data_IF_231062049548
#
_entry.id   IF_231062049548
#
_cell.length_a   1.000
_cell.length_b   1.000
_cell.length_c   1.000
_cell.angle_alpha   90.00
_cell.angle_beta   90.00
_cell.angle_gamma   90.00
#
_symmetry.space_group_name_H-M   'P 1'
#
loop_
_entity.id
_entity.type
_entity.pdbx_description
1 polymer ?
#
# COMPACT_ATOMS: atom_id res chain seq x y z
N UNK A 1 -32.75 -24.58 -0.77
CA UNK A 1 -31.86 -24.04 -0.61
C UNK A 1 -32.08 -22.65 -1.07
N UNK A 2 -31.58 -21.73 0.15
CA UNK A 2 -32.29 -20.03 0.40
C UNK A 2 -30.88 -19.50 -0.80
N UNK A 3 -31.10 -19.09 -1.88
CA UNK A 3 -29.94 -18.29 -2.64
C UNK A 3 -30.33 -16.71 -1.97
N UNK A 4 -29.36 -16.49 -1.42
CA UNK A 4 -28.85 -15.31 -0.53
C UNK A 4 -29.09 -14.53 -1.64
N UNK A 5 -30.26 -12.76 -1.35
CA UNK A 5 -30.33 -12.47 -2.45
C UNK A 5 -28.70 -11.43 -2.88
N UNK A 6 -28.96 -11.04 -4.23
CA UNK A 6 -27.59 -10.51 -5.09
C UNK A 6 -27.48 -9.15 -3.95
N UNK A 7 -26.60 -9.02 -3.37
CA UNK A 7 -26.24 -7.80 -2.54
C UNK A 7 -25.34 -7.02 -3.00
N UNK A 8 -26.21 -6.09 -3.36
CA UNK A 8 -25.53 -5.35 -4.02
C UNK A 8 -24.15 -4.11 -3.36
N UNK A 9 -23.08 -4.46 -3.96
CA UNK A 9 -22.07 -3.82 -3.20
C UNK A 9 -21.79 -2.60 -3.01
N UNK A 10 -22.55 -1.20 -3.78
CA UNK A 10 -23.18 -0.18 -3.39
C UNK A 10 -23.65 -0.22 -2.35
N UNK A 11 -24.73 -0.69 -1.94
CA UNK A 11 -25.34 -0.71 -0.67
C UNK A 11 -24.48 -0.96 0.89
N UNK A 12 -23.71 -2.21 0.69
CA UNK A 12 -22.52 -2.57 1.05
C UNK A 12 -21.45 -1.64 1.86
N UNK A 13 -21.09 -0.62 0.90
CA UNK A 13 -20.12 0.55 0.93
C UNK A 13 -20.98 1.87 1.73
N UNK A 14 -21.90 2.00 1.12
CA UNK A 14 -22.80 3.19 1.74
C UNK A 14 -23.15 2.84 3.23
N UNK A 15 -23.59 1.40 3.56
CA UNK A 15 -23.62 1.30 5.01
C UNK A 15 -22.71 1.11 6.09
N UNK A 16 -21.39 0.82 5.32
CA UNK A 16 -19.81 1.26 5.88
C UNK A 16 -19.34 2.39 6.19
N UNK A 17 -19.80 3.35 5.43
CA UNK A 17 -19.49 4.70 5.85
C UNK A 17 -20.22 4.90 7.05
N UNK A 18 -21.09 4.71 7.24
CA UNK A 18 -22.24 4.87 7.69
C UNK A 18 -22.15 4.24 9.21
N UNK A 19 -21.32 3.58 8.86
CA UNK A 19 -21.01 2.44 10.14
C UNK A 19 -19.51 1.37 10.00
N UNK A 20 -18.62 2.16 9.92
CA UNK A 20 -17.32 1.57 9.98
C UNK A 20 -16.88 0.63 10.61
N UNK A 21 -16.48 -0.14 10.55
CA UNK A 21 -16.00 -1.80 10.93
C UNK A 21 -15.10 -0.87 12.44
N UNK A 22 -13.82 -0.25 12.58
CA UNK A 22 -12.96 0.12 12.88
C UNK A 22 -12.82 1.77 12.27
N UNK A 23 -13.52 2.74 12.80
CA UNK A 23 -13.68 4.02 12.60
C UNK A 23 -12.75 4.88 12.33
N UNK A 24 -11.78 4.72 13.78
CA UNK A 24 -10.37 5.86 13.87
C UNK A 24 -9.50 5.65 13.21
N UNK A 25 -9.14 3.80 13.02
CA UNK A 25 -8.14 3.44 11.99
C UNK A 25 -8.67 3.90 10.54
N UNK A 26 -9.27 3.53 10.34
CA UNK A 26 -10.14 3.94 8.94
C UNK A 26 -10.05 5.31 8.30
N UNK A 27 -10.86 6.02 9.26
CA UNK A 27 -10.74 7.65 8.33
C UNK A 27 -8.92 8.02 8.69
N UNK A 28 -8.44 7.45 9.97
CA UNK A 28 -6.61 8.29 9.88
C UNK A 28 -5.95 7.66 8.35
N UNK A 29 -6.12 6.32 7.98
CA UNK A 29 -5.48 5.54 6.89
C UNK A 29 -6.14 6.71 5.92
N UNK A 30 -7.65 6.69 5.66
CA UNK A 30 -7.85 7.89 4.36
C UNK A 30 -7.27 9.17 4.66
N UNK A 31 -7.07 9.68 5.30
CA UNK A 31 -6.06 10.80 5.56
C UNK A 31 -4.91 11.20 5.44
N UNK A 32 -4.16 9.75 5.72
CA UNK A 32 -3.03 9.55 5.37
C UNK A 32 -2.89 9.11 3.96
N UNK A 33 -3.59 8.92 3.47
CA UNK A 33 -3.54 8.85 1.83
C UNK A 33 -4.05 9.93 1.11
N UNK A 34 -4.77 10.90 1.46
CA UNK A 34 -4.47 12.61 1.15
C UNK A 34 -3.21 13.19 1.56
N UNK A 35 -2.76 12.83 2.75
CA UNK A 35 -1.57 13.60 3.38
C UNK A 35 -0.51 13.28 2.16
N UNK A 36 -0.36 11.62 1.68
CA UNK A 36 0.16 10.91 0.90
C UNK A 36 0.62 12.10 -1.00
N UNK A 37 -0.57 12.62 -1.31
CA UNK A 37 -1.01 13.39 -2.37
C UNK A 37 0.04 14.89 -1.99
N UNK A 38 -0.56 15.26 -0.93
CA UNK A 38 -0.09 16.41 -0.76
C UNK A 38 1.27 16.98 -0.59
N UNK A 39 2.10 15.74 0.07
CA UNK A 39 3.75 15.72 0.18
C UNK A 39 4.53 15.06 -0.80
N UNK A 40 3.47 14.14 -2.30
CA UNK A 40 4.01 14.20 -3.23
C UNK A 40 4.40 15.90 -3.98
N UNK A 41 3.23 16.40 -3.98
CA UNK A 41 3.05 17.89 -4.37
C UNK A 41 4.17 18.81 -3.97
N UNK A 42 3.97 18.39 -2.21
CA UNK A 42 5.10 19.30 -2.27
C UNK A 42 6.95 18.99 -2.34
N UNK A 43 6.79 17.66 -2.36
CA UNK A 43 8.46 17.48 -2.66
C UNK A 43 8.63 17.56 -4.29
N UNK A 44 7.71 17.34 -5.00
CA UNK A 44 7.65 18.11 -6.62
C UNK A 44 8.00 19.48 -6.79
N UNK A 45 7.25 20.88 -5.91
CA UNK A 45 7.70 21.86 -5.82
C UNK A 45 9.34 21.89 -5.10
N UNK A 46 9.88 20.80 -4.42
CA UNK A 46 11.30 21.07 -3.83
C UNK A 46 12.42 21.38 -5.23
N UNK A 47 12.16 20.59 -5.46
CA UNK A 47 12.78 19.85 -6.85
C UNK A 47 13.32 20.95 -7.58
N UNK A 48 15.35 20.86 -7.52
CA UNK A 48 15.82 22.17 -8.20
C UNK A 48 15.38 22.18 -9.76
N UNK A 49 15.24 23.14 -10.06
CA UNK A 49 15.16 23.48 -11.82
C UNK A 49 16.46 22.54 -12.59
N UNK A 50 15.91 21.85 -13.72
CA UNK A 50 16.83 20.73 -14.45
C UNK A 50 16.78 19.69 -13.65
N UNK A 51 16.08 19.03 -12.28
CA UNK A 51 16.21 17.72 -12.54
C UNK A 51 16.27 17.09 -12.89
N UNK A 52 16.52 15.44 -13.10
CA UNK A 52 16.46 14.67 -14.05
C UNK A 52 15.12 14.34 -13.77
N UNK A 53 14.47 13.40 -15.15
CA UNK A 53 13.19 12.84 -15.44
C UNK A 53 12.43 12.08 -14.25
N UNK A 54 14.19 10.65 -13.99
CA UNK A 54 14.13 10.15 -12.82
C UNK A 54 13.52 10.41 -11.24
N UNK A 55 14.43 11.66 -11.26
CA UNK A 55 13.70 12.20 -9.66
C UNK A 55 12.24 12.09 -9.21
N UNK A 56 11.32 12.81 -10.53
CA UNK A 56 9.93 12.76 -10.86
C UNK A 56 9.23 11.58 -10.76
N UNK A 57 9.65 10.42 -11.23
CA UNK A 57 9.34 9.61 -11.62
C UNK A 57 9.70 8.60 -10.03
N UNK A 58 10.75 8.57 -9.26
CA UNK A 58 10.95 7.84 -8.06
C UNK A 58 9.89 8.71 -7.16
N UNK A 59 9.76 10.35 -7.47
CA UNK A 59 8.75 10.30 -6.42
C UNK A 59 7.29 10.37 -6.20
N UNK A 60 6.97 9.75 -7.82
CA UNK A 60 5.26 9.50 -7.99
C UNK A 60 5.64 7.66 -7.88
N UNK A 61 6.88 7.40 -7.72
CA UNK A 61 6.17 5.78 -7.71
C UNK A 61 6.44 5.74 -5.59
N UNK A 62 6.97 6.43 -4.95
CA UNK A 62 7.05 6.50 -3.74
C UNK A 62 5.38 6.83 -2.90
N UNK A 63 4.34 8.19 -4.01
CA UNK A 63 3.70 8.59 -3.29
C UNK A 63 2.38 7.50 -3.39
N UNK A 64 2.97 7.31 -4.68
CA UNK A 64 1.43 6.24 -5.65
C UNK A 64 1.27 4.92 -4.49
N UNK A 65 2.71 4.47 -4.04
CA UNK A 65 3.00 3.21 -3.46
C UNK A 65 2.27 3.41 -2.09
N UNK A 66 2.69 5.09 -1.74
CA UNK A 66 2.20 5.17 0.12
C UNK A 66 -0.01 5.11 -0.43
N UNK A 67 -0.38 6.14 -1.12
CA UNK A 67 -1.80 6.34 -1.08
C UNK A 67 -2.08 4.76 -1.70
N UNK A 68 -1.61 4.11 -2.51
CA UNK A 68 -2.25 2.47 -2.20
C UNK A 68 -2.33 2.00 -1.48
N UNK A 69 -1.59 2.01 -0.45
CA UNK A 69 -1.30 1.37 0.95
C UNK A 69 -2.44 1.66 2.15
N UNK A 70 -2.52 3.37 1.97
CA UNK A 70 -3.70 3.94 2.78
C UNK A 70 -4.53 3.74 2.12
N UNK A 71 -4.82 4.15 1.34
CA UNK A 71 -6.28 3.57 0.94
C UNK A 71 -7.00 2.31 1.17
N UNK A 72 -6.30 1.14 0.98
CA UNK A 72 -6.08 -0.21 0.78
C UNK A 72 -6.49 -0.55 2.44
N UNK A 73 -5.81 -0.06 3.24
CA UNK A 73 -5.98 -0.06 4.82
C UNK A 73 -7.01 0.51 5.46
N UNK A 74 -7.63 1.97 4.92
CA UNK A 74 -8.23 2.31 5.10
C UNK A 74 -10.04 1.75 4.51
N UNK A 75 -10.03 1.17 3.28
CA UNK A 75 -11.04 0.24 3.16
C UNK A 75 -11.45 -0.64 4.16
N UNK A 76 -9.63 -1.79 4.45
CA UNK A 76 -9.97 -3.20 5.19
C UNK A 76 -10.42 -2.92 6.35
N UNK A 77 -10.75 -1.21 7.15
CA UNK A 77 -11.03 -1.09 8.41
C UNK A 77 -12.74 -0.42 8.38
N UNK A 78 -12.35 0.20 7.27
CA UNK A 78 -14.19 0.62 7.05
C UNK A 78 -15.03 0.02 6.73
N UNK A 79 -14.76 -1.52 5.55
CA UNK A 79 -15.87 -2.09 5.04
C UNK A 79 -16.32 -3.50 5.84
N UNK A 80 -18.12 -3.36 6.08
CA UNK A 80 -18.82 -4.74 6.81
C UNK A 80 -19.21 -5.37 5.96
N UNK A 81 -18.33 -6.18 5.48
CA UNK A 81 -19.51 -7.39 4.89
C UNK A 81 -18.86 -8.83 5.07
N UNK A 82 -18.99 -9.80 3.98
CA UNK A 82 -18.24 -11.09 4.52
C UNK A 82 -17.26 -11.38 5.08
N UNK A 83 -16.97 -12.37 6.19
CA UNK A 83 -15.27 -12.83 6.01
C UNK A 83 -14.57 -13.08 5.23
N UNK A 84 -14.82 -13.96 4.00
CA UNK A 84 -13.99 -13.78 2.56
C UNK A 84 -13.22 -12.41 2.06
N UNK A 85 -14.76 -11.52 2.61
CA UNK A 85 -14.15 -9.99 1.79
C UNK A 85 -13.24 -9.20 2.65
N UNK A 86 -13.26 -9.38 3.77
CA UNK A 86 -12.37 -8.77 4.88
C UNK A 86 -11.19 -9.45 4.61
N UNK A 87 -11.24 -11.02 4.85
CA UNK A 87 -9.63 -11.64 4.45
C UNK A 87 -8.67 -10.95 3.30
N UNK A 88 -9.86 -10.82 1.92
CA UNK A 88 -8.99 -10.75 0.72
C UNK A 88 -8.32 -9.28 1.23
N UNK A 89 -9.24 -8.30 1.91
CA UNK A 89 -8.66 -7.37 1.95
C UNK A 89 -7.77 -6.79 2.69
N UNK A 90 -8.22 -7.64 3.78
CA UNK A 90 -6.47 -7.90 4.92
C UNK A 90 -5.37 -8.43 4.45
N UNK A 91 -5.49 -9.25 3.26
CA UNK A 91 -4.47 -9.49 2.35
C UNK A 91 -3.78 -8.65 1.53
N UNK A 92 -4.76 -8.12 0.82
CA UNK A 92 -4.67 -7.09 -0.16
C UNK A 92 -3.73 -5.90 0.95
N UNK A 93 -4.27 -5.24 1.80
CA UNK A 93 -2.88 -3.96 3.08
C UNK A 93 -1.61 -4.76 3.66
N UNK A 94 -1.92 -6.37 4.16
CA UNK A 94 -0.36 -6.49 3.99
C UNK A 94 0.33 -6.98 3.06
N UNK A 95 0.07 -7.02 1.84
CA UNK A 95 0.75 -6.71 0.69
C UNK A 95 1.72 -5.76 0.37
N UNK A 96 0.46 -4.32 0.05
CA UNK A 96 0.93 -3.42 -0.05
C UNK A 96 1.97 -2.64 0.88
N UNK A 97 2.14 -3.29 2.41
CA UNK A 97 3.51 -2.89 2.73
C UNK A 97 4.89 -2.77 2.16
N UNK A 98 4.70 -4.51 1.52
CA UNK A 98 5.81 -4.43 0.47
C UNK A 98 6.11 -3.58 -0.63
N UNK A 99 5.05 -3.10 -1.10
CA UNK A 99 4.99 -1.95 -1.91
C UNK A 99 5.67 -1.14 -1.93
N UNK A 100 5.06 -0.58 -0.68
CA UNK A 100 5.35 0.64 -0.30
C UNK A 100 6.81 0.55 0.37
N UNK A 101 7.63 -0.45 0.72
CA UNK A 101 8.85 -0.75 1.52
C UNK A 101 9.84 -0.02 -0.24
N UNK A 102 9.58 -1.02 -1.52
CA UNK A 102 10.01 -0.61 -2.51
C UNK A 102 9.87 0.76 -2.89
N UNK A 103 8.78 1.48 -3.08
CA UNK A 103 8.45 2.77 -3.28
C UNK A 103 9.01 3.86 -2.40
N UNK A 104 9.52 3.83 -0.94
CA UNK A 104 9.88 4.57 -0.25
C UNK A 104 11.76 4.25 -0.19
N UNK A 105 12.27 3.43 -0.69
CA UNK A 105 13.65 3.35 -0.81
C UNK A 105 13.82 3.12 -2.31
N UNK A 106 12.81 4.10 -3.27
CA UNK A 106 12.67 4.38 -4.54
C UNK A 106 13.68 5.45 -4.99
N UNK A 107 13.05 6.43 -4.85
CA UNK A 107 13.59 7.99 -4.80
C UNK A 107 15.18 8.21 -4.19
N UNK A 108 14.91 7.44 -3.01
CA UNK A 108 16.69 7.67 -1.96
C UNK A 108 17.43 6.90 -3.27
N UNK A 109 17.25 5.60 -3.40
CA UNK A 109 17.95 5.54 -4.72
C UNK A 109 18.78 5.92 -5.87
N UNK A 110 17.72 6.84 -6.78
CA UNK A 110 17.47 7.33 -7.73
C UNK A 110 18.32 8.89 -7.27
N UNK A 111 17.77 9.31 -6.54
CA UNK A 111 17.92 10.74 -6.28
C UNK A 111 20.07 11.00 -5.30
N UNK A 112 20.21 9.75 -4.67
CA UNK A 112 21.34 10.24 -4.21
C UNK A 112 21.88 9.38 -4.19
N UNK A 113 21.94 7.81 -4.96
CA UNK A 113 22.83 7.13 -5.69
C UNK A 113 23.14 7.48 -7.10
N UNK A 114 24.44 7.09 -7.64
CA UNK A 114 25.05 7.29 -8.53
C UNK A 114 25.74 5.47 -9.15
N UNK A 115 25.86 4.73 -10.65
CA UNK A 115 26.36 4.19 -11.44
C UNK A 115 25.37 3.00 -10.64
N UNK A 116 26.52 1.97 -10.66
CA UNK A 116 26.11 0.64 -10.16
C UNK A 116 25.31 0.53 -8.89
N UNK A 117 25.56 0.84 -7.93
CA UNK A 117 25.02 0.86 -6.80
C UNK A 117 24.03 1.54 -6.76
N UNK A 118 23.28 2.47 -7.56
CA UNK A 118 21.73 3.05 -7.74
C UNK A 118 21.03 1.65 -8.09
N UNK A 119 21.34 0.57 -9.27
CA UNK A 119 20.88 -0.45 -9.94
C UNK A 119 21.04 -1.26 -8.84
N UNK A 120 22.03 -1.76 -8.27
CA UNK A 120 22.01 -2.92 -7.77
C UNK A 120 21.11 -2.56 -6.35
N UNK A 121 20.95 -1.77 -5.80
CA UNK A 121 20.20 -1.50 -4.47
C UNK A 121 18.90 -1.10 -5.11
N UNK A 122 18.39 -0.86 -6.31
CA UNK A 122 16.89 -0.74 -7.22
C UNK A 122 16.73 -2.50 -6.94
N UNK A 123 17.64 -2.98 -7.94
CA UNK A 123 17.05 -4.34 -8.18
C UNK A 123 17.31 -5.39 -6.45
N UNK A 124 17.84 -4.82 -5.92
CA UNK A 124 17.88 -6.10 -4.24
C UNK A 124 16.68 -5.50 -3.54
N UNK A 125 16.35 -4.46 -3.69
CA UNK A 125 15.30 -3.95 -2.78
C UNK A 125 13.82 -4.47 -3.64
N UNK A 126 13.64 -4.27 -4.85
CA UNK A 126 12.63 -4.85 -5.55
C UNK A 126 12.49 -6.06 -5.24
N UNK A 127 13.81 -6.82 -5.43
CA UNK A 127 13.53 -8.12 -5.52
C UNK A 127 13.11 -8.99 -4.11
N UNK A 128 13.50 -8.32 -3.06
CA UNK A 128 13.16 -8.49 -1.54
C UNK A 128 11.74 -8.21 -1.94
N UNK A 129 11.37 -7.26 -2.00
CA UNK A 129 9.77 -6.92 -2.35
C UNK A 129 8.79 -7.52 -2.97
N UNK A 130 9.03 -8.02 -4.04
CA UNK A 130 8.91 -8.63 -5.02
C UNK A 130 8.57 -10.49 -4.24
N UNK A 131 9.66 -10.83 -3.86
CA UNK A 131 10.10 -11.98 -2.97
C UNK A 131 8.82 -12.05 -1.63
N UNK A 132 9.01 -10.95 -0.92
CA UNK A 132 7.85 -10.79 0.09
C UNK A 132 6.59 -10.92 -0.12
N UNK A 133 5.81 -10.18 -1.48
CA UNK A 133 4.89 -10.25 -1.94
C UNK A 133 4.43 -11.89 -2.20
N UNK A 134 5.04 -12.39 -2.99
CA UNK A 134 4.75 -13.76 -3.89
C UNK A 134 4.85 -14.65 -2.48
N UNK A 135 5.59 -14.87 -1.80
CA UNK A 135 5.38 -15.50 0.04
C UNK A 135 4.18 -15.16 0.35
N UNK A 136 3.56 -13.76 0.64
CA UNK A 136 2.48 -13.64 0.79
C UNK A 136 1.21 -14.07 -0.02
N UNK A 137 1.30 -14.20 -1.06
CA UNK A 137 0.48 -14.49 -2.07
C UNK A 137 0.26 -16.61 -2.31
N UNK A 138 0.97 -16.99 -1.75
CA UNK A 138 1.49 -18.55 -1.94
C UNK A 138 1.26 -18.75 -0.84
N UNK A 139 1.58 -18.58 0.38
CA UNK A 139 1.48 -18.91 1.74
C UNK A 139 0.58 -18.18 2.70
N UNK A 140 -1.15 -18.79 2.23
CA UNK A 140 -2.19 -18.06 2.18
C UNK A 140 -2.54 -18.81 3.99
N UNK A 141 -1.64 -19.49 4.44
CA UNK A 141 -1.86 -20.59 5.70
C UNK A 141 -1.05 -20.43 6.53
N UNK A 142 -0.03 -19.45 6.83
CA UNK A 142 1.49 -19.33 6.94
C UNK A 142 0.99 -19.34 8.96
N UNK A 143 1.27 -19.63 9.76
CA UNK A 143 1.25 -19.76 11.09
C UNK A 143 1.87 -18.38 12.02
N UNK A 144 0.38 -17.65 12.76
CA UNK A 144 0.85 -16.60 12.99
C UNK A 144 2.27 -15.84 13.42
N UNK A 145 2.86 -16.72 14.15
CA UNK A 145 4.39 -16.07 14.08
C UNK A 145 5.16 -16.02 12.90
N UNK A 146 4.66 -16.27 12.05
CA UNK A 146 5.93 -16.44 10.76
C UNK A 146 5.58 -15.18 10.15
N UNK A 147 3.93 -14.56 10.13
CA UNK A 147 3.45 -13.74 9.71
C UNK A 147 4.23 -11.90 10.86
N UNK A 148 4.51 -12.69 11.54
CA UNK A 148 4.91 -11.44 12.20
C UNK A 148 6.59 -10.99 12.79
N UNK A 149 7.54 -12.41 12.37
CA UNK A 149 8.87 -11.98 12.21
C UNK A 149 8.83 -11.51 10.99
N UNK A 150 7.65 -11.60 9.86
CA UNK A 150 8.54 -10.91 8.43
C UNK A 150 7.69 -9.70 8.64
N UNK A 151 7.92 -8.88 9.41
CA UNK A 151 7.66 -7.89 9.88
C UNK A 151 8.76 -6.82 10.85
N UNK A 152 9.73 -7.77 11.59
CA UNK A 152 10.67 -7.49 12.18
C UNK A 152 12.22 -7.79 11.72
#
# INVERSE_FOLDING_TARGET
MKQKPSRNLWREILHSFARPREAFSSYSHFAGAILSILALIALLLRLPEGSKPGAYISLAVFAVSMFLLYTTSGFYHLIVSSQKVIEALRRLDHIMIYMLIAGTCTPVCVIFLSGGWRWGMLAAIWSLAAAGLVFKLLWISAPRWLSTLSYV
#
